data_IF_224438759621
#
_entry.id   IF_224438759621
#
_cell.length_a   1.000
_cell.length_b   1.000
_cell.length_c   1.000
_cell.angle_alpha   90.00
_cell.angle_beta   90.00
_cell.angle_gamma   90.00
#
_symmetry.space_group_name_H-M   'P 1'
#
loop_
_entity.id
_entity.type
_entity.pdbx_description
1 polymer ?
#
# COMPACT_ATOMS: atom_id res chain seq x y z
N UNK A 1 11.62 -29.41 17.69
CA UNK A 1 10.54 -28.59 17.51
C UNK A 1 9.90 -29.21 15.80
N UNK A 2 9.42 -29.83 15.83
CA UNK A 2 8.84 -30.66 14.34
C UNK A 2 8.40 -29.45 13.84
N UNK A 3 9.23 -29.57 12.47
CA UNK A 3 8.79 -29.23 11.48
C UNK A 3 8.10 -29.90 10.21
N UNK A 4 6.59 -29.48 10.47
CA UNK A 4 5.48 -30.59 9.71
C UNK A 4 5.72 -30.16 8.68
N UNK A 5 6.21 -30.55 7.57
CA UNK A 5 6.46 -30.65 6.02
C UNK A 5 4.48 -30.38 5.98
N UNK A 6 3.70 -29.60 5.35
CA UNK A 6 2.58 -29.56 4.97
C UNK A 6 2.13 -30.62 3.91
N UNK A 7 1.31 -31.02 4.25
CA UNK A 7 0.68 -32.02 3.32
C UNK A 7 0.51 -31.26 1.64
N UNK A 8 1.22 -31.08 1.01
CA UNK A 8 1.20 -31.12 -0.27
C UNK A 8 0.57 -31.40 -1.34
N UNK A 9 -0.91 -31.08 -1.27
CA UNK A 9 -1.50 -31.64 -2.90
C UNK A 9 -0.85 -31.07 -4.42
N UNK A 10 -0.23 -32.10 -5.25
CA UNK A 10 0.01 -31.71 -5.80
C UNK A 10 -1.37 -30.83 -6.94
N UNK A 11 -1.28 -30.13 -7.20
CA UNK A 11 -2.57 -29.24 -7.74
C UNK A 11 -2.15 -29.41 -9.43
N UNK A 12 -2.10 -29.41 -10.39
CA UNK A 12 -1.79 -29.48 -11.19
C UNK A 12 -2.75 -28.34 -12.21
N UNK A 13 -2.09 -26.75 -11.76
CA UNK A 13 -2.00 -25.64 -12.58
C UNK A 13 -1.17 -25.04 -13.08
N UNK A 14 -1.35 -25.17 -14.74
CA UNK A 14 0.28 -24.78 -15.59
C UNK A 14 0.58 -23.67 -15.13
N UNK A 15 0.23 -22.52 -15.18
CA UNK A 15 0.56 -21.04 -13.78
C UNK A 15 1.44 -21.16 -13.23
N UNK A 16 1.27 -22.33 -12.34
CA UNK A 16 1.60 -22.33 -10.97
C UNK A 16 2.81 -23.17 -10.98
N UNK A 17 2.69 -24.32 -11.76
CA UNK A 17 4.24 -25.40 -12.16
C UNK A 17 5.07 -24.66 -13.32
N UNK A 18 4.66 -23.32 -13.90
CA UNK A 18 5.55 -22.61 -14.49
C UNK A 18 6.29 -21.70 -13.63
N UNK A 19 5.75 -21.28 -12.64
CA UNK A 19 6.24 -20.03 -11.13
C UNK A 19 6.60 -21.33 -10.49
N UNK A 20 6.85 -22.45 -10.26
CA UNK A 20 7.10 -22.76 -9.19
C UNK A 20 6.25 -22.47 -7.92
N UNK A 21 5.32 -22.67 -7.61
CA UNK A 21 4.08 -21.97 -6.97
C UNK A 21 3.25 -23.33 -6.67
N UNK A 22 3.40 -23.65 -4.80
CA UNK A 22 1.95 -24.78 -4.49
C UNK A 22 0.96 -24.35 -3.79
N UNK A 23 0.04 -25.37 -3.72
CA UNK A 23 -1.06 -24.86 -3.28
C UNK A 23 -1.53 -25.70 -1.97
N UNK A 24 -1.50 -25.41 -0.84
CA UNK A 24 -1.72 -26.29 0.14
C UNK A 24 -3.07 -26.57 -0.06
N UNK A 25 -2.95 -28.19 0.48
CA UNK A 25 -4.63 -28.65 0.19
C UNK A 25 -5.97 -27.71 1.06
N UNK A 26 -5.94 -27.26 2.69
CA UNK A 26 -6.55 -26.46 2.84
C UNK A 26 -6.96 -24.98 2.02
N UNK A 27 -6.25 -24.60 1.07
CA UNK A 27 -5.86 -23.20 0.29
C UNK A 27 -6.95 -24.01 -0.68
N UNK A 28 -6.78 -24.95 -1.29
CA UNK A 28 -7.25 -25.22 -2.59
C UNK A 28 -8.91 -26.02 -2.19
N UNK A 29 -9.03 -26.68 -1.52
CA UNK A 29 -10.57 -27.08 -0.63
C UNK A 29 -11.25 -25.33 -0.81
N UNK A 30 -10.74 -24.62 0.02
CA UNK A 30 -11.63 -23.48 -0.07
C UNK A 30 -11.65 -22.93 -1.37
N UNK A 31 -11.00 -22.80 -2.09
CA UNK A 31 -11.20 -22.50 -4.01
C UNK A 31 -12.22 -23.10 -4.20
N UNK A 32 -12.57 -24.50 -3.98
CA UNK A 32 -13.15 -25.19 -4.87
C UNK A 32 -14.94 -25.06 -4.09
N UNK A 33 -15.04 -24.35 -3.06
CA UNK A 33 -16.45 -23.68 -2.36
C UNK A 33 -16.34 -22.20 -3.47
N UNK A 34 -15.54 -21.97 -3.90
CA UNK A 34 -15.90 -20.62 -4.44
C UNK A 34 -17.22 -21.07 -6.06
N UNK A 35 -17.69 -19.80 -6.14
CA UNK A 35 -18.49 -20.38 -7.72
C UNK A 35 -17.72 -20.37 -8.87
N UNK A 36 -18.41 -21.17 -9.85
CA UNK A 36 -17.26 -22.09 -10.89
C UNK A 36 -16.56 -20.56 -11.99
N UNK A 37 -17.38 -19.38 -11.77
CA UNK A 37 -17.19 -18.24 -12.76
C UNK A 37 -16.34 -17.45 -12.20
N UNK A 38 -16.27 -17.39 -10.65
CA UNK A 38 -14.57 -16.82 -9.75
C UNK A 38 -13.33 -17.27 -9.99
N UNK A 39 -13.63 -18.99 -9.50
CA UNK A 39 -12.88 -19.87 -9.79
C UNK A 39 -11.24 -19.42 -10.34
N UNK A 40 -11.09 -19.35 -11.64
CA UNK A 40 -10.25 -19.19 -12.57
C UNK A 40 -9.35 -18.13 -12.30
N UNK A 41 -10.03 -16.91 -11.94
CA UNK A 41 -9.44 -15.93 -11.31
C UNK A 41 -8.81 -15.70 -10.28
N UNK A 42 -9.66 -16.43 -9.31
CA UNK A 42 -8.49 -17.00 -7.95
C UNK A 42 -7.43 -17.11 -8.42
N UNK A 43 -7.66 -18.68 -9.01
CA UNK A 43 -5.94 -19.15 -9.30
C UNK A 43 -5.28 -18.43 -9.82
N UNK A 44 -5.34 -18.12 -11.02
CA UNK A 44 -4.67 -16.98 -11.52
C UNK A 44 -4.05 -15.81 -10.62
N UNK A 45 -4.58 -15.13 -9.73
CA UNK A 45 -4.80 -13.96 -9.12
C UNK A 45 -3.87 -14.59 -7.90
N UNK A 46 -3.35 -15.85 -7.61
CA UNK A 46 -2.69 -16.37 -5.80
C UNK A 46 -1.76 -16.42 -6.61
N UNK A 47 -1.45 -17.12 -7.43
CA UNK A 47 -0.09 -17.44 -8.33
C UNK A 47 0.55 -16.30 -8.63
N UNK A 48 -0.26 -15.31 -9.26
CA UNK A 48 0.82 -13.80 -9.32
C UNK A 48 1.22 -13.14 -8.31
N UNK A 49 0.49 -12.89 -7.06
CA UNK A 49 0.58 -12.33 -5.71
C UNK A 49 1.98 -13.16 -5.20
N UNK A 50 1.87 -14.44 -5.22
CA UNK A 50 2.81 -14.98 -4.48
C UNK A 50 4.00 -15.53 -5.25
N UNK A 51 4.21 -15.09 -6.50
CA UNK A 51 5.18 -14.80 -7.30
C UNK A 51 5.98 -13.60 -6.82
N UNK A 52 4.73 -12.61 -6.42
CA UNK A 52 5.58 -11.25 -6.62
C UNK A 52 5.98 -10.95 -5.35
N UNK A 53 5.59 -11.83 -4.54
CA UNK A 53 6.08 -11.87 -2.86
C UNK A 53 6.75 -13.01 -2.24
N UNK A 54 7.55 -13.70 -3.58
CA UNK A 54 8.40 -14.82 -3.55
C UNK A 54 7.65 -15.95 -2.72
N UNK A 55 6.33 -16.54 -2.30
CA UNK A 55 6.02 -17.14 -1.79
C UNK A 55 6.20 -18.42 -2.59
N UNK A 56 6.30 -19.65 -1.89
CA UNK A 56 6.80 -21.12 -2.72
C UNK A 56 5.30 -21.72 -2.22
N UNK A 57 4.36 -21.48 -1.11
CA UNK A 57 3.47 -22.06 -0.89
C UNK A 57 1.82 -21.35 -0.57
N UNK A 58 0.98 -21.14 -1.34
CA UNK A 58 -0.23 -20.62 -1.00
C UNK A 58 -0.52 -21.19 -0.16
N UNK A 59 -0.69 -20.70 1.14
CA UNK A 59 -1.74 -21.37 2.17
C UNK A 59 -3.11 -20.12 2.42
N UNK A 60 -3.97 -21.37 3.67
CA UNK A 60 -5.25 -20.63 3.79
C UNK A 60 -4.96 -19.07 4.47
N UNK A 61 -4.04 -18.67 4.43
CA UNK A 61 -4.05 -17.49 5.42
C UNK A 61 -3.72 -16.73 4.35
N UNK A 62 -2.99 -16.87 3.28
CA UNK A 62 -2.80 -16.36 2.43
C UNK A 62 -4.11 -15.87 1.33
N UNK A 63 -4.97 -16.73 1.22
CA UNK A 63 -6.21 -16.56 0.58
C UNK A 63 -6.90 -15.32 1.24
N UNK A 64 -6.74 -15.08 2.56
CA UNK A 64 -7.48 -14.32 3.18
C UNK A 64 -7.11 -13.05 3.03
N UNK A 65 -5.72 -12.99 2.97
CA UNK A 65 -4.98 -11.71 2.93
C UNK A 65 -5.17 -11.10 1.83
N UNK A 66 -4.97 -11.76 0.36
CA UNK A 66 -5.37 -11.39 -0.76
C UNK A 66 -6.77 -10.73 -0.68
N UNK A 67 -7.93 -12.08 -0.41
CA UNK A 67 -9.31 -11.74 -0.73
C UNK A 67 -9.53 -10.33 -0.05
N UNK A 68 -8.98 -9.58 1.25
CA UNK A 68 -9.26 -8.95 2.16
C UNK A 68 -8.77 -7.59 0.88
N UNK A 69 -6.98 -7.30 0.46
CA UNK A 69 -7.21 -6.33 -0.82
C UNK A 69 -7.87 -6.47 -1.76
N UNK A 70 -8.28 -7.26 -2.29
CA UNK A 70 -8.86 -7.39 -3.72
C UNK A 70 -10.41 -6.75 -3.19
N UNK A 71 -10.79 -6.90 -1.90
CA UNK A 71 -12.45 -6.10 -1.31
C UNK A 71 -11.94 -4.93 -1.42
N UNK A 72 -10.74 -4.19 -0.66
CA UNK A 72 -10.26 -2.74 -0.89
C UNK A 72 -10.27 -2.29 -2.10
N UNK A 73 -10.23 -2.80 -2.80
CA UNK A 73 -9.91 -2.38 -4.45
C UNK A 73 -10.85 -2.40 -5.16
N UNK A 74 -11.68 -3.20 -4.46
CA UNK A 74 -13.25 -3.09 -5.32
C UNK A 74 -14.17 -2.04 -4.31
N UNK A 75 -14.01 -1.73 -3.35
CA UNK A 75 -14.47 -0.48 -2.41
C UNK A 75 -14.15 0.73 -2.99
N UNK A 76 -12.70 0.87 -3.40
CA UNK A 76 -12.64 1.68 -4.21
C UNK A 76 -12.63 2.35 -5.70
N UNK A 77 -13.02 0.78 -6.01
CA UNK A 77 -13.65 1.26 -7.71
C UNK A 77 -14.96 1.61 -7.43
N UNK A 78 -15.87 1.15 -6.77
CA UNK A 78 -17.27 1.52 -5.73
C UNK A 78 -17.61 2.99 -5.64
N UNK A 79 -16.39 3.35 -5.11
CA UNK A 79 -16.49 4.79 -4.61
C UNK A 79 -15.93 5.36 -6.03
N UNK A 80 -15.41 4.89 -7.08
CA UNK A 80 -15.14 5.96 -7.90
C UNK A 80 -15.96 5.96 -9.15
N UNK A 81 -17.06 4.96 -9.39
CA UNK A 81 -18.24 4.70 -9.76
C UNK A 81 -19.45 6.01 -9.19
N UNK A 82 -19.46 6.31 -8.02
CA UNK A 82 -19.88 7.07 -7.47
C UNK A 82 -21.34 6.47 -6.37
N UNK A 83 -20.54 5.18 -5.96
CA UNK A 83 -21.85 4.29 -5.60
C UNK A 83 -21.04 4.70 -3.54
N UNK A 84 -22.22 4.63 -2.83
CA UNK A 84 -21.65 4.56 -1.41
C UNK A 84 -22.11 2.74 -1.02
N UNK A 85 -23.01 2.29 -2.35
CA UNK A 85 -23.46 0.67 -1.04
C UNK A 85 -24.01 0.24 -2.35
N UNK A 86 -23.50 -1.50 -2.04
CA UNK A 86 -23.74 -2.03 -3.34
C UNK A 86 -25.55 -2.13 -3.49
N UNK A 87 -26.07 -1.77 -4.58
CA UNK A 87 -27.08 -1.82 -4.85
C UNK A 87 -27.82 -2.34 -6.00
N UNK A 88 -29.03 -2.81 -6.28
CA UNK A 88 -29.02 -3.52 -7.78
C UNK A 88 -29.00 -2.82 -9.08
N UNK A 89 -28.73 -1.56 -8.74
CA UNK A 89 -28.77 -0.28 -9.68
C UNK A 89 -27.58 -0.14 -10.18
N UNK A 90 -26.51 -0.63 -9.37
CA UNK A 90 -25.13 -0.49 -9.92
C UNK A 90 -24.60 -1.50 -11.58
N UNK A 91 -25.39 -2.90 -11.13
CA UNK A 91 -25.04 -3.24 -12.34
C UNK A 91 -25.63 -2.85 -13.35
N UNK A 92 -26.20 -1.88 -13.72
CA UNK A 92 -26.82 -1.49 -15.03
C UNK A 92 -25.60 -0.15 -15.63
N UNK A 93 -24.92 0.30 -14.68
CA UNK A 93 -24.39 1.45 -14.56
C UNK A 93 -22.54 0.67 -15.03
N UNK A 94 -22.42 -0.43 -14.61
CA UNK A 94 -21.04 -1.55 -14.67
C UNK A 94 -21.47 -1.90 -15.96
N UNK A 95 -22.59 -2.30 -16.43
CA UNK A 95 -22.87 -3.00 -17.96
C UNK A 95 -22.76 -1.90 -19.13
N UNK A 96 -23.38 -0.67 -18.76
CA UNK A 96 -22.83 0.71 -19.77
C UNK A 96 -21.80 0.70 -19.63
N UNK A 97 -20.77 0.75 -18.71
CA UNK A 97 -19.15 1.60 -18.48
C UNK A 97 -18.53 -0.12 -19.17
N UNK A 98 -18.79 -0.70 -19.13
CA UNK A 98 -18.15 -2.11 -19.79
C UNK A 98 -18.57 -2.61 -21.07
N UNK A 99 -19.86 -1.80 -21.61
CA UNK A 99 -19.88 -2.02 -23.11
C UNK A 99 -18.94 -2.49 -23.82
N UNK A 100 -17.77 -2.07 -24.03
CA UNK A 100 -16.52 -2.30 -24.68
C UNK A 100 -15.91 -3.54 -24.87
N UNK A 101 -16.48 -4.61 -23.46
CA UNK A 101 -16.03 -5.99 -23.70
C UNK A 101 -16.92 -6.96 -23.24
N UNK A 102 -17.28 -7.05 -24.44
CA UNK A 102 -18.58 -8.59 -24.12
C UNK A 102 -18.43 -9.38 -23.20
N UNK A 103 -17.58 -10.02 -22.84
CA UNK A 103 -17.41 -11.13 -21.84
C UNK A 103 -17.83 -10.61 -21.05
N UNK A 104 -17.12 -9.37 -20.26
CA UNK A 104 -17.55 -8.76 -19.26
C UNK A 104 -18.75 -8.77 -18.38
N UNK A 105 -19.41 -7.86 -19.83
CA UNK A 105 -20.86 -8.13 -19.62
C UNK A 105 -21.89 -9.53 -19.32
N UNK A 106 -21.39 -10.16 -19.82
CA UNK A 106 -21.73 -11.73 -19.74
C UNK A 106 -21.74 -12.00 -17.99
N UNK A 107 -20.17 -11.75 -17.70
CA UNK A 107 -20.26 -12.37 -16.70
C UNK A 107 -20.83 -11.62 -15.51
N UNK A 108 -21.04 -9.93 -15.80
CA UNK A 108 -21.86 -9.37 -14.85
C UNK A 108 -23.36 -9.81 -14.78
N UNK A 109 -23.99 -10.16 -15.64
CA UNK A 109 -25.34 -10.72 -16.02
C UNK A 109 -24.91 -11.81 -15.24
N UNK A 110 -24.51 -12.80 -15.17
CA UNK A 110 -24.14 -14.17 -14.25
C UNK A 110 -24.03 -13.54 -13.16
N UNK A 111 -23.32 -12.73 -12.86
CA UNK A 111 -23.22 -12.15 -11.22
C UNK A 111 -24.80 -12.05 -10.38
N UNK A 112 -25.64 -10.87 -11.71
CA UNK A 112 -26.91 -10.53 -11.11
C UNK A 112 -27.83 -12.05 -10.85
N UNK A 113 -27.50 -12.81 -11.97
CA UNK A 113 -28.47 -14.04 -12.01
C UNK A 113 -28.43 -15.17 -10.98
N UNK A 114 -26.97 -15.16 -10.15
CA UNK A 114 -26.56 -15.88 -9.00
C UNK A 114 -27.06 -14.76 -7.59
N UNK A 115 -27.27 -13.86 -7.73
CA UNK A 115 -27.68 -13.35 -6.57
C UNK A 115 -28.98 -12.99 -6.59
N UNK A 116 -29.61 -12.87 -7.29
CA UNK A 116 -31.33 -13.14 -7.83
C UNK A 116 -31.76 -14.27 -7.09
N UNK A 117 -30.46 -15.66 -7.29
CA UNK A 117 -31.34 -17.04 -6.64
C UNK A 117 -30.92 -17.16 -5.77
N UNK A 118 -30.23 -16.36 -4.66
CA UNK A 118 -29.84 -16.49 -3.25
C UNK A 118 -31.07 -15.67 -2.41
N UNK A 119 -31.80 -16.39 -1.98
CA UNK A 119 -33.14 -16.34 -0.87
C UNK A 119 -32.45 -15.86 0.12
N UNK A 120 -31.40 -15.98 0.86
CA UNK A 120 -30.93 -15.67 1.89
C UNK A 120 -29.88 -14.67 1.68
N UNK A 121 -30.20 -13.73 1.89
CA UNK A 121 -29.54 -12.09 2.41
C UNK A 121 -28.40 -12.55 3.46
N UNK A 122 -27.21 -12.55 2.96
CA UNK A 122 -26.41 -12.98 4.16
C UNK A 122 -25.43 -11.47 4.86
N UNK A 123 -26.23 -10.62 5.49
CA UNK A 123 -26.27 -9.59 6.14
C UNK A 123 -24.84 -9.23 6.47
N UNK A 124 -24.43 -10.35 7.38
CA UNK A 124 -22.93 -10.34 7.23
C UNK A 124 -21.73 -10.00 6.24
N UNK A 125 -21.91 -10.52 5.60
CA UNK A 125 -21.12 -9.82 4.42
C UNK A 125 -21.72 -8.27 3.62
N UNK A 126 -22.75 -7.60 3.79
CA UNK A 126 -22.95 -6.63 3.46
C UNK A 126 -22.52 -6.05 4.52
N UNK A 127 -22.07 -5.74 5.83
CA UNK A 127 -21.83 -5.27 6.89
C UNK A 127 -20.42 -5.83 6.07
N UNK A 128 -19.60 -6.50 6.15
CA UNK A 128 -17.89 -6.60 5.60
C UNK A 128 -18.13 -5.85 4.79
N UNK A 129 -18.36 -5.47 3.79
CA UNK A 129 -18.16 -4.68 3.19
C UNK A 129 -18.20 -3.56 2.92
N UNK A 130 -19.91 -3.25 3.99
CA UNK A 130 -19.60 -1.36 3.95
C UNK A 130 -18.52 -0.88 5.41
N UNK A 131 -17.69 -2.17 6.07
CA UNK A 131 -16.82 -1.30 6.89
C UNK A 131 -15.30 -1.85 6.07
N UNK A 132 -15.69 -2.22 4.21
CA UNK A 132 -14.23 -1.93 3.65
C UNK A 132 -14.22 -1.07 2.58
N UNK A 133 -15.51 -0.24 2.81
CA UNK A 133 -16.24 1.21 2.07
C UNK A 133 -15.96 2.52 3.14
N UNK A 134 -16.25 2.24 4.30
CA UNK A 134 -15.53 3.17 4.96
C UNK A 134 -14.11 3.07 5.35
N UNK A 135 -13.38 2.40 5.30
CA UNK A 135 -11.70 2.40 5.59
C UNK A 135 -11.25 2.92 4.03
N UNK A 136 -11.51 2.77 3.21
CA UNK A 136 -11.37 3.03 1.67
C UNK A 136 -11.24 4.44 1.37
N UNK A 137 -10.66 5.09 0.89
CA UNK A 137 -10.47 6.56 0.74
C UNK A 137 -10.85 6.35 -0.77
N UNK A 138 -11.39 7.33 -1.17
CA UNK A 138 -12.53 8.01 -2.36
C UNK A 138 -11.05 8.12 -3.89
N UNK A 139 -10.00 8.83 -3.19
CA UNK A 139 -8.85 9.32 -3.91
C UNK A 139 -7.85 9.01 -3.08
N UNK A 140 -6.48 8.96 -3.93
CA UNK A 140 -5.36 8.07 -3.23
C UNK A 140 -4.68 6.76 -3.06
N UNK A 141 -4.59 6.43 -2.30
CA UNK A 141 -4.03 4.40 -2.54
C UNK A 141 -4.82 4.23 -1.38
N UNK A 142 -5.24 2.80 -1.23
CA UNK A 142 -5.99 2.03 -0.40
C UNK A 142 -4.46 2.04 0.46
N UNK A 143 -5.23 1.92 2.02
CA UNK A 143 -3.80 1.15 3.10
C UNK A 143 -4.70 0.32 3.48
N UNK A 144 -3.98 -1.04 3.71
CA UNK A 144 -4.41 -2.18 4.49
C UNK A 144 -4.89 -2.08 5.75
N UNK A 145 -5.38 -2.51 6.73
CA UNK A 145 -5.68 -2.37 8.25
C UNK A 145 -4.59 -2.50 9.41
N UNK A 146 -3.29 -3.46 8.44
CA UNK A 146 -2.03 -3.73 9.60
C UNK A 146 -0.90 -2.45 8.91
N UNK A 147 -1.46 -2.25 7.59
CA UNK A 147 -0.60 -0.66 7.28
C UNK A 147 -1.14 0.11 8.24
N UNK A 148 -2.23 0.46 8.57
CA UNK A 148 -2.66 2.13 9.63
C UNK A 148 -1.98 1.66 10.89
N UNK A 149 -2.40 0.29 11.45
CA UNK A 149 -1.97 0.37 12.87
C UNK A 149 -0.18 0.09 12.45
N UNK A 150 0.47 0.22 11.75
CA UNK A 150 1.56 0.67 11.68
C UNK A 150 1.86 1.80 11.96
N UNK A 151 1.17 2.75 10.67
CA UNK A 151 1.18 4.11 10.99
C UNK A 151 0.52 4.76 12.00
N UNK A 152 -0.26 4.50 13.41
CA UNK A 152 -0.56 4.87 14.08
C UNK A 152 0.50 5.19 15.33
N UNK A 153 1.51 4.55 15.46
CA UNK A 153 2.77 4.44 16.18
C UNK A 153 4.30 6.01 15.60
N UNK A 154 3.50 5.92 14.38
CA UNK A 154 4.83 6.75 14.03
C UNK A 154 4.14 8.20 14.36
N UNK A 155 5.07 8.71 14.30
CA UNK A 155 5.37 10.71 15.64
C UNK A 155 4.26 11.19 14.13
N UNK A 156 3.45 12.13 14.97
CA UNK A 156 2.65 13.19 14.17
C UNK A 156 3.83 14.05 13.04
N UNK A 157 4.52 14.33 13.46
CA UNK A 157 5.67 15.27 12.46
C UNK A 157 5.96 14.38 11.29
N UNK A 158 6.11 13.21 11.18
CA UNK A 158 6.53 12.27 10.16
C UNK A 158 5.46 11.93 9.48
N UNK A 159 4.92 11.72 9.73
CA UNK A 159 2.73 10.91 9.22
C UNK A 159 2.61 11.16 7.98
N UNK A 160 2.97 13.04 7.36
CA UNK A 160 2.27 12.92 6.35
C UNK A 160 3.91 12.51 5.28
N UNK A 161 5.13 13.30 5.53
CA UNK A 161 6.09 12.45 4.76
C UNK A 161 5.63 10.67 4.56
N UNK A 162 5.46 9.78 5.58
CA UNK A 162 5.92 8.91 5.66
C UNK A 162 4.99 8.17 4.47
N UNK A 163 3.38 8.85 5.07
CA UNK A 163 2.36 8.11 3.75
C UNK A 163 2.83 8.58 2.24
N UNK A 164 3.39 9.84 2.12
CA UNK A 164 3.58 10.09 0.55
C UNK A 164 4.50 8.85 0.01
N UNK A 165 5.80 8.80 0.88
CA UNK A 165 7.22 8.53 0.48
C UNK A 165 6.27 6.93 0.15
N UNK A 166 5.62 6.33 1.34
CA UNK A 166 4.89 4.99 1.46
C UNK A 166 3.99 4.97 -0.12
N UNK A 167 3.68 5.47 -0.31
CA UNK A 167 2.59 5.84 -1.16
C UNK A 167 2.88 5.40 -2.75
N UNK A 168 4.33 6.43 -2.81
CA UNK A 168 5.31 6.90 -4.03
C UNK A 168 5.68 5.58 -4.53
N UNK A 169 6.82 5.15 -3.37
CA UNK A 169 7.33 3.46 -3.14
C UNK A 169 6.40 2.17 -3.67
N UNK A 170 5.20 2.32 -3.24
CA UNK A 170 3.62 1.40 -3.42
C UNK A 170 3.91 1.41 -5.16
N UNK A 171 3.67 2.93 -5.73
CA UNK A 171 3.34 2.92 -6.81
C UNK A 171 4.59 2.49 -8.00
N UNK A 172 5.55 2.92 -7.67
CA UNK A 172 6.87 1.94 -8.48
C UNK A 172 7.12 1.19 -8.57
N UNK A 173 6.58 -0.05 -7.48
CA UNK A 173 6.45 -1.35 -7.30
C UNK A 173 5.52 -1.91 -8.23
N UNK A 174 4.73 -1.08 -8.52
CA UNK A 174 3.18 -1.36 -9.27
C UNK A 174 2.54 -1.85 -8.16
N UNK A 175 2.30 -1.90 -6.99
CA UNK A 175 1.32 -2.55 -5.87
C UNK A 175 -0.12 -1.04 -6.09
N UNK A 176 -1.30 -1.84 -5.92
CA UNK A 176 -2.66 -1.03 -5.83
C UNK A 176 -2.80 -0.66 -4.69
N UNK A 177 -2.08 -1.19 -3.19
CA UNK A 177 -2.26 -0.82 -2.22
C UNK A 177 -1.10 -0.79 -1.39
N UNK A 178 -0.94 0.05 0.05
CA UNK A 178 0.04 -0.20 0.66
C UNK A 178 -0.36 -1.12 1.79
N UNK A 179 0.79 -2.51 1.81
CA UNK A 179 0.82 -3.09 2.82
C UNK A 179 1.85 -3.45 4.10
N UNK A 180 2.00 -3.93 4.95
CA UNK A 180 3.46 -3.66 5.47
C UNK A 180 4.29 -4.24 5.76
N UNK A 181 4.70 -4.53 4.95
CA UNK A 181 6.11 -4.96 4.24
C UNK A 181 6.82 -3.62 3.81
N UNK A 182 5.59 -2.81 2.66
CA UNK A 182 6.30 -1.67 2.27
C UNK A 182 6.47 -0.41 3.28
N UNK A 183 5.96 -0.40 4.22
CA UNK A 183 6.17 0.56 5.73
C UNK A 183 7.78 -0.14 6.21
N UNK A 184 7.90 -1.29 6.62
CA UNK A 184 8.59 -1.93 7.08
C UNK A 184 10.30 -1.41 6.05
N UNK A 185 9.89 -1.48 4.74
CA UNK A 185 11.19 -1.36 3.79
C UNK A 185 11.19 0.04 3.56
N UNK A 186 10.30 1.25 3.38
CA UNK A 186 10.46 2.60 3.68
C UNK A 186 11.02 2.50 4.74
N UNK A 187 10.93 2.61 6.36
CA UNK A 187 11.20 2.55 7.27
C UNK A 187 12.75 2.38 7.79
N UNK A 188 12.70 1.24 6.78
CA UNK A 188 14.22 0.57 7.03
C UNK A 188 15.25 1.58 6.26
N UNK A 189 14.60 2.02 5.56
CA UNK A 189 15.65 2.78 4.70
C UNK A 189 15.47 4.65 5.03
N UNK A 190 14.70 4.98 5.19
CA UNK A 190 14.50 6.39 5.84
C UNK A 190 14.77 6.56 7.60
N UNK A 191 14.05 5.54 8.16
CA UNK A 191 14.20 6.05 9.50
C UNK A 191 15.82 6.00 9.82
N UNK A 192 16.51 7.05 10.73
CA UNK A 192 17.51 6.91 11.55
C UNK A 192 17.56 5.96 12.52
N UNK A 193 18.57 5.45 12.87
CA UNK A 193 18.26 4.26 14.10
C UNK A 193 18.09 5.31 15.55
N UNK A 194 18.68 5.94 15.26
CA UNK A 194 18.22 7.28 16.29
C UNK A 194 16.52 7.09 16.66
N UNK A 195 16.05 7.53 15.22
CA UNK A 195 14.43 7.53 15.45
C UNK A 195 13.95 6.24 15.85
N UNK A 196 14.23 5.05 15.23
CA UNK A 196 14.05 3.33 15.63
C UNK A 196 13.86 3.20 16.77
N UNK A 197 14.80 3.32 17.52
CA UNK A 197 14.71 3.76 18.74
C UNK A 197 13.94 3.92 19.95
N UNK A 198 13.76 5.55 19.48
CA UNK A 198 12.78 6.74 20.03
C UNK A 198 11.39 5.79 19.86
N UNK A 199 11.33 4.94 18.97
CA UNK A 199 10.07 4.24 18.63
C UNK A 199 9.99 2.99 19.28
N UNK A 200 11.29 2.57 19.91
CA UNK A 200 11.10 1.34 20.86
C UNK A 200 10.98 -0.19 19.43
N UNK A 201 11.67 0.17 18.65
CA UNK A 201 12.37 -1.28 17.36
C UNK A 201 13.62 -1.10 17.95
N UNK A 202 13.58 -2.52 17.67
CA UNK A 202 15.10 -3.09 18.32
C UNK A 202 15.79 -1.97 17.26
N UNK A 203 17.25 -1.62 17.63
CA UNK A 203 18.10 -0.87 16.61
C UNK A 203 19.50 -1.95 17.29
N UNK A 204 20.19 -2.10 16.78
CA UNK A 204 21.81 -2.77 16.89
C UNK A 204 22.52 -1.30 17.35
N UNK A 205 23.87 -1.79 18.33
CA UNK A 205 24.92 -0.85 19.04
C UNK A 205 25.33 -0.02 17.19
N UNK A 206 25.46 -0.69 16.26
CA UNK A 206 26.13 -0.73 15.64
C UNK A 206 25.74 -0.04 14.22
N UNK A 207 24.10 0.07 14.10
CA UNK A 207 23.32 0.83 13.44
C UNK A 207 23.50 2.13 13.77
N UNK A 208 23.71 2.13 15.30
CA UNK A 208 23.91 3.69 16.11
C UNK A 208 25.15 4.60 15.98
N UNK A 209 25.94 3.57 15.59
CA UNK A 209 27.46 4.05 15.68
C UNK A 209 27.59 4.43 14.13
N UNK A 210 27.16 3.86 13.41
CA UNK A 210 26.60 4.31 12.05
C UNK A 210 26.20 5.17 11.71
N UNK A 211 25.16 5.43 12.20
CA UNK A 211 24.24 7.30 12.38
C UNK A 211 25.52 8.15 12.45
N UNK A 212 26.01 7.71 14.03
CA UNK A 212 26.31 8.93 14.75
C UNK A 212 28.12 8.93 13.91
N UNK A 213 28.71 8.03 13.16
CA UNK A 213 29.77 8.71 12.39
C UNK A 213 29.30 9.17 11.10
N UNK A 214 28.49 8.94 10.39
CA UNK A 214 28.03 9.81 9.25
C UNK A 214 27.36 10.86 9.65
N UNK A 215 26.99 10.99 11.00
CA UNK A 215 26.77 13.01 11.43
C UNK A 215 27.83 13.47 11.44
N UNK A 216 28.84 13.24 12.19
CA UNK A 216 30.37 13.53 11.91
C UNK A 216 31.40 14.05 10.63
N UNK A 217 30.69 13.08 9.60
CA UNK A 217 31.76 13.31 8.20
C UNK A 217 31.23 14.55 7.87
N UNK A 218 33.16 15.15 6.98
CA UNK A 218 32.29 16.46 6.22
C UNK A 218 31.12 16.36 5.47
N UNK A 219 30.38 17.38 5.83
CA UNK A 219 29.07 17.57 5.74
C UNK A 219 28.61 17.95 4.30
N UNK A 220 28.06 17.17 2.74
CA UNK A 220 28.21 17.03 1.48
C UNK A 220 27.08 18.79 1.70
N UNK A 221 26.84 19.38 0.93
CA UNK A 221 25.84 20.81 0.57
C UNK A 221 25.35 20.08 0.05
N UNK A 222 23.40 20.14 0.35
CA UNK A 222 22.37 19.88 -0.42
C UNK A 222 22.77 20.73 -1.78
N UNK A 223 21.99 19.88 -2.82
CA UNK A 223 21.86 20.94 -4.32
C UNK A 223 20.65 21.34 -4.01
N UNK A 224 20.64 22.85 -4.15
CA UNK A 224 19.81 23.87 -3.70
C UNK A 224 19.57 24.14 -5.77
N UNK A 225 17.75 23.86 -5.90
CA UNK A 225 17.38 24.43 -7.21
C UNK A 225 17.34 25.89 -6.97
N UNK A 226 16.47 26.59 -6.11
CA UNK A 226 16.47 27.46 -6.23
C UNK A 226 17.34 28.56 -5.49
N UNK A 227 17.36 29.59 -5.71
CA UNK A 227 17.82 30.63 -4.41
C UNK A 227 17.84 30.86 -3.00
N UNK A 228 18.74 30.35 -2.03
CA UNK A 228 18.06 30.07 -1.05
C UNK A 228 19.23 31.18 -0.12
N UNK A 229 18.51 32.10 0.37
CA UNK A 229 19.03 33.25 1.41
C UNK A 229 19.62 32.46 2.68
N UNK A 230 20.73 33.15 3.14
CA UNK A 230 21.98 32.43 3.68
C UNK A 230 21.51 32.12 5.21
N UNK A 231 20.39 32.87 5.83
CA UNK A 231 19.75 32.80 6.87
C UNK A 231 18.99 31.06 6.93
N UNK A 232 18.63 30.80 5.92
CA UNK A 232 17.63 29.77 5.78
C UNK A 232 18.38 28.24 5.29
N UNK A 233 19.32 29.02 4.48
CA UNK A 233 20.22 27.81 4.68
C UNK A 233 21.03 27.22 5.43
N UNK A 234 21.43 27.86 6.38
CA UNK A 234 22.23 27.86 8.01
C UNK A 234 21.40 26.48 8.99
N UNK A 235 19.75 27.07 8.38
CA UNK A 235 19.03 26.30 9.06
C UNK A 235 18.66 25.04 8.34
N UNK A 236 18.75 24.98 7.37
CA UNK A 236 18.64 23.57 6.74
C UNK A 236 19.43 23.08 7.12
N UNK A 237 20.85 23.64 7.26
CA UNK A 237 22.64 22.86 7.81
C UNK A 237 22.30 22.34 8.93
N UNK A 238 21.42 22.89 10.35
CA UNK A 238 21.20 22.66 11.28
C UNK A 238 20.29 21.30 11.62
N UNK A 239 20.40 20.51 10.44
CA UNK A 239 18.98 19.56 10.07
C UNK A 239 20.37 18.29 10.63
N UNK A 240 20.84 17.80 11.18
CA UNK A 240 21.65 16.42 11.15
C UNK A 240 21.67 15.33 10.46
N UNK A 241 20.33 14.88 9.77
CA UNK A 241 20.10 14.22 9.12
C UNK A 241 20.10 14.61 7.64
N UNK A 242 20.82 13.97 6.75
CA UNK A 242 21.79 14.71 5.55
C UNK A 242 19.99 14.31 4.53
N UNK A 243 19.48 13.08 4.79
CA UNK A 243 18.40 12.88 3.98
C UNK A 243 16.90 13.85 4.00
N UNK A 244 16.72 14.04 5.71
CA UNK A 244 15.65 15.15 5.82
C UNK A 244 15.89 16.50 5.63
N UNK A 245 17.45 17.12 5.60
CA UNK A 245 18.07 18.05 4.90
C UNK A 245 17.56 18.15 3.59
N UNK A 246 17.96 17.03 2.84
CA UNK A 246 17.47 16.98 1.16
C UNK A 246 16.02 17.02 0.93
N UNK A 247 14.78 16.55 1.26
CA UNK A 247 13.66 16.72 1.18
C UNK A 247 12.77 18.14 1.72
N UNK A 248 13.52 18.59 2.98
CA UNK A 248 13.11 19.79 3.17
C UNK A 248 13.54 20.55 2.05
N UNK A 249 14.84 20.72 1.56
CA UNK A 249 14.98 21.25 0.56
C UNK A 249 13.97 21.82 -0.59
N UNK A 250 14.02 20.35 -1.22
CA UNK A 250 12.90 20.03 -2.36
C UNK A 250 11.57 20.17 -2.11
N UNK A 251 10.88 20.53 -0.85
CA UNK A 251 9.68 20.65 -0.70
C UNK A 251 9.72 22.03 -0.19
N UNK A 252 10.26 22.66 0.41
CA UNK A 252 10.28 24.04 0.75
C UNK A 252 10.40 24.76 -1.24
N UNK A 253 11.17 24.17 -1.90
CA UNK A 253 11.39 24.88 -3.03
C UNK A 253 10.45 24.38 -3.72
N UNK A 254 9.71 23.16 -3.72
CA UNK A 254 8.58 22.91 -4.64
C UNK A 254 7.43 23.92 -4.02
N UNK A 255 6.88 24.96 -2.74
CA UNK A 255 5.67 25.11 -2.58
C UNK A 255 5.92 26.42 -2.47
N UNK A 256 7.89 27.00 -2.82
CA UNK A 256 7.41 28.52 -3.25
C UNK A 256 8.02 28.14 -4.73
N UNK A 257 8.30 27.60 -5.69
CA UNK A 257 7.55 27.34 -7.31
C UNK A 257 6.26 27.55 -7.57
N UNK A 258 5.35 26.83 -6.33
CA UNK A 258 3.95 27.12 -6.48
C UNK A 258 3.06 28.50 -6.14
N UNK A 259 3.84 29.14 -5.01
CA UNK A 259 3.68 30.30 -5.10
C UNK A 259 3.81 31.16 -6.21
N UNK A 260 4.73 30.81 -7.05
CA UNK A 260 5.85 31.59 -8.56
C UNK A 260 6.71 32.28 -7.63
N UNK A 261 7.82 31.79 -6.99
CA UNK A 261 8.68 32.83 -6.27
C UNK A 261 9.82 31.77 -6.54
N UNK A 262 10.97 32.37 -6.62
CA UNK A 262 12.45 31.67 -7.46
C UNK A 262 13.28 32.18 -6.66
N UNK A 263 13.15 32.00 -4.79
CA UNK A 263 13.97 32.59 -3.87
C UNK A 263 13.01 31.98 -2.88
N UNK A 264 14.05 31.30 -1.89
CA UNK A 264 13.99 31.17 -0.61
C UNK A 264 14.25 31.80 1.06
N UNK A 265 13.19 32.51 1.31
CA UNK A 265 13.66 33.44 1.97
C UNK A 265 13.39 32.72 3.88
N UNK A 266 13.66 33.27 4.97
CA UNK A 266 13.60 33.13 6.10
C UNK A 266 12.42 32.72 6.31
N UNK A 267 11.35 33.54 6.02
CA UNK A 267 10.21 33.98 6.23
C UNK A 267 9.39 32.55 5.58
N UNK A 268 9.31 32.37 4.08
CA UNK A 268 8.97 30.98 3.48
C UNK A 268 9.65 29.79 3.92
N UNK A 269 10.81 29.69 4.58
CA UNK A 269 11.26 28.49 5.51
C UNK A 269 10.67 28.28 6.46
N UNK A 270 10.29 29.37 7.03
CA UNK A 270 9.83 29.53 8.75
C UNK A 270 7.85 28.72 8.29
N UNK A 271 7.59 29.51 7.38
CA UNK A 271 6.10 29.12 6.50
C UNK A 271 6.03 27.86 6.15
N UNK A 272 6.85 27.27 5.60
CA UNK A 272 6.99 25.72 4.91
C UNK A 272 8.08 25.01 5.81
N UNK A 273 8.78 24.93 6.98
CA UNK A 273 9.29 24.21 7.18
C UNK A 273 8.54 22.81 8.53
N UNK A 274 7.23 23.05 8.30
CA UNK A 274 5.96 22.74 9.14
C UNK A 274 4.82 22.40 7.79
N UNK A 275 5.13 23.14 6.74
CA UNK A 275 3.92 22.36 6.38
C UNK A 275 4.33 20.81 5.21
N UNK A 276 4.20 19.88 6.47
CA UNK A 276 4.19 18.57 5.73
C UNK A 276 2.82 18.03 5.50
#
# INVERSE_FOLDING_TARGET
MTDETPSTESIDHPYARENNVEWDADAWERVKHAPEFVRPGIRKLMVQRAVKRGFKYIKSDFLTEIRNESMMLVSKRVKQFGFEELSMGAFDVAKDKMKQSPRKVEVIEEIEDFLSMRTEKKDDIIEKFKNYMEVTPASGMPWSKEALAKMEKVPPFVLGMAKQTIEARARERGDKMVNPGIIEEVFTNIMPASAKQAMGMEVTEEELKEETTKTDAPQEMPTFELKWHDDAAQKVMKIPISFIRDMAVKRIEQEVKKEGIDEVTMELFEKYRFSF
#
